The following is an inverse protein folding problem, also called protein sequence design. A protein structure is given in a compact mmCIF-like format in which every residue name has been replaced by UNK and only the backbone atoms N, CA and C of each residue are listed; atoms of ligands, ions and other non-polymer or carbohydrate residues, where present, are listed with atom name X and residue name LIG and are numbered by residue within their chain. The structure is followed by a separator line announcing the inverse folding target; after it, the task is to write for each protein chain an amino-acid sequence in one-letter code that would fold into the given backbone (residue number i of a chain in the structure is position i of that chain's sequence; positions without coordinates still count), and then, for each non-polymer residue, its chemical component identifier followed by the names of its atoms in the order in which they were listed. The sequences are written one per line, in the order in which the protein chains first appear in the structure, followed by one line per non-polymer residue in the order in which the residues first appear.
data_IF_541676611654
#
_entry.id   IF_541676611654
#
_cell.length_a   1.000
_cell.length_b   1.000
_cell.length_c   1.000
_cell.angle_alpha   90.00
_cell.angle_beta   90.00
_cell.angle_gamma   90.00
#
_symmetry.space_group_name_H-M   'P 1'
#
loop_
_entity.id
_entity.type
_entity.pdbx_description
1 polymer ?
#
# COMPACT_ATOMS: atom_id res chain seq x y z
N UNK A 1 17.03 25.85 -24.51
CA UNK A 1 17.50 25.63 -23.33
C UNK A 1 16.78 24.55 -22.89
N UNK A 2 16.79 23.25 -23.06
CA UNK A 2 16.34 22.25 -22.10
C UNK A 2 17.31 21.56 -20.44
N UNK A 3 16.30 22.90 -19.59
CA UNK A 3 16.82 22.50 -18.07
C UNK A 3 16.76 21.58 -17.76
N UNK A 4 18.38 20.03 -17.74
CA UNK A 4 17.44 19.26 -17.16
C UNK A 4 17.83 19.02 -15.85
N UNK A 5 17.45 19.38 -15.00
CA UNK A 5 17.16 19.21 -13.30
C UNK A 5 17.49 17.81 -13.12
N UNK A 6 18.18 18.19 -12.26
CA UNK A 6 19.23 17.03 -11.93
C UNK A 6 17.99 16.12 -11.14
N UNK A 7 18.50 14.51 -10.84
CA UNK A 7 17.79 14.32 -9.71
C UNK A 7 17.75 14.44 -8.62
N UNK A 8 18.81 15.15 -8.17
CA UNK A 8 19.10 15.52 -6.56
C UNK A 8 18.34 16.82 -6.38
N UNK A 9 18.55 17.59 -7.18
CA UNK A 9 16.88 18.92 -7.47
C UNK A 9 16.08 18.33 -7.35
N UNK A 10 15.57 17.73 -8.20
CA UNK A 10 14.07 17.21 -7.90
C UNK A 10 13.81 16.47 -6.66
N UNK A 11 14.28 15.37 -6.25
CA UNK A 11 14.26 15.01 -4.71
C UNK A 11 14.84 16.06 -3.64
N UNK A 12 15.15 16.87 -3.84
CA UNK A 12 15.12 18.14 -3.10
C UNK A 12 14.11 18.68 -2.86
N UNK A 13 13.33 19.35 -3.76
CA UNK A 13 11.78 19.95 -4.11
C UNK A 13 10.71 19.32 -3.25
N UNK A 14 11.31 17.94 -3.45
CA UNK A 14 10.04 16.87 -2.58
C UNK A 14 10.08 16.64 -1.23
N UNK A 15 11.10 17.55 -0.98
CA UNK A 15 11.22 17.07 0.78
C UNK A 15 10.60 18.12 1.38
N UNK A 16 9.46 17.99 2.26
CA UNK A 16 8.61 18.82 2.66
C UNK A 16 9.06 19.74 4.11
N UNK A 17 10.97 19.51 4.39
CA UNK A 17 11.39 20.17 5.13
C UNK A 17 12.78 21.00 4.47
N UNK A 18 12.80 21.18 3.21
CA UNK A 18 13.50 21.76 2.58
C UNK A 18 13.58 23.28 3.04
N UNK A 19 14.78 23.74 3.34
CA UNK A 19 15.53 24.54 3.75
C UNK A 19 15.13 24.99 5.45
N UNK A 20 14.74 23.79 6.23
CA UNK A 20 14.25 23.89 7.80
C UNK A 20 15.98 23.36 8.26
N UNK A 21 15.86 23.65 9.55
CA UNK A 21 17.29 23.87 10.77
C UNK A 21 17.37 21.80 11.05
N UNK A 22 18.55 21.62 11.15
CA UNK A 22 18.43 20.17 11.01
C UNK A 22 18.24 19.44 12.18
N UNK A 23 17.79 20.58 13.66
CA UNK A 23 16.81 20.35 14.61
C UNK A 23 15.68 20.29 14.19
N UNK A 24 15.00 21.26 13.61
CA UNK A 24 13.51 20.99 13.25
C UNK A 24 13.40 19.66 12.37
N UNK A 25 13.61 19.18 11.76
CA UNK A 25 14.14 18.20 11.18
C UNK A 25 13.75 16.98 12.27
N UNK A 26 14.78 16.78 12.90
CA UNK A 26 14.90 16.13 14.55
C UNK A 26 13.48 15.89 15.03
N UNK A 27 12.84 17.32 15.41
CA UNK A 27 11.94 17.23 16.25
C UNK A 27 10.64 16.70 15.24
N UNK A 28 10.71 16.88 13.96
CA UNK A 28 10.00 16.38 13.60
C UNK A 28 9.96 14.71 12.82
N UNK A 29 10.86 14.27 12.80
CA UNK A 29 10.66 12.84 12.92
C UNK A 29 10.70 12.36 14.00
N UNK A 30 11.25 12.96 15.29
CA UNK A 30 10.47 12.18 16.67
C UNK A 30 9.15 12.30 17.04
N UNK A 31 8.79 13.40 16.10
CA UNK A 31 7.02 13.47 16.18
C UNK A 31 6.38 12.81 15.57
N UNK A 32 6.87 12.37 14.17
CA UNK A 32 5.72 12.02 13.02
C UNK A 32 5.91 10.44 13.10
N UNK A 33 7.28 10.27 13.36
CA UNK A 33 7.47 8.98 13.04
C UNK A 33 6.52 7.73 14.16
N UNK A 34 6.44 8.17 15.60
CA UNK A 34 5.03 6.96 16.59
C UNK A 34 3.86 7.24 15.52
N UNK A 35 3.13 8.39 14.99
CA UNK A 35 2.05 8.63 14.50
C UNK A 35 1.73 7.36 13.18
N UNK A 36 2.71 7.31 12.59
CA UNK A 36 2.92 7.19 10.77
C UNK A 36 3.19 5.57 11.48
N UNK A 37 3.60 4.95 12.19
CA UNK A 37 3.71 3.62 12.86
C UNK A 37 2.41 3.01 13.14
N UNK A 38 2.29 3.92 14.10
CA UNK A 38 0.60 3.55 14.04
C UNK A 38 -0.35 3.31 13.18
N UNK A 39 -0.63 4.11 12.54
CA UNK A 39 -1.27 4.79 11.12
C UNK A 39 -1.02 3.23 10.18
N UNK A 40 -0.25 3.09 10.09
CA UNK A 40 0.49 1.81 9.08
C UNK A 40 -0.21 0.67 9.68
N UNK A 41 -0.11 0.39 10.88
CA UNK A 41 -0.51 -0.97 11.03
C UNK A 41 -2.16 -1.00 11.92
N UNK A 42 -2.26 -0.01 11.78
CA UNK A 42 -4.09 0.16 11.81
C UNK A 42 -4.47 0.02 10.62
N UNK A 43 -4.42 0.52 9.61
CA UNK A 43 -5.08 0.60 8.44
C UNK A 43 -4.34 -1.04 7.73
N UNK A 44 -3.12 -1.71 8.29
CA UNK A 44 -3.04 -2.80 7.46
C UNK A 44 -3.47 -3.79 8.04
N UNK A 45 -3.82 -4.09 9.10
CA UNK A 45 -5.14 -4.69 10.03
C UNK A 45 -6.22 -4.64 9.26
N UNK A 46 -6.94 -3.48 9.60
CA UNK A 46 -8.19 -2.83 8.88
C UNK A 46 -8.33 -3.85 7.28
N UNK A 47 -7.83 -3.13 6.56
CA UNK A 47 -7.52 -3.78 5.30
C UNK A 47 -7.81 -5.45 5.20
N UNK A 48 -6.79 -6.10 5.96
CA UNK A 48 -6.76 -7.49 5.86
C UNK A 48 -8.28 -7.80 6.39
N UNK A 49 -8.70 -7.65 7.15
CA UNK A 49 -10.12 -7.85 7.65
C UNK A 49 -10.75 -7.47 6.45
N UNK A 50 -10.95 -6.42 6.03
CA UNK A 50 -11.72 -6.08 4.29
C UNK A 50 -11.72 -7.23 3.46
N UNK A 51 -10.11 -7.73 3.34
CA UNK A 51 -9.93 -8.63 2.61
C UNK A 51 -10.71 -9.78 2.72
N UNK A 52 -10.26 -10.22 4.14
CA UNK A 52 -11.45 -11.79 4.83
C UNK A 52 -12.92 -11.35 4.22
N UNK A 53 -13.16 -10.49 4.79
CA UNK A 53 -14.62 -10.09 4.14
C UNK A 53 -15.04 -9.87 2.63
N UNK A 54 -14.20 -9.34 1.88
CA UNK A 54 -14.87 -8.96 0.34
C UNK A 54 -14.62 -10.82 0.10
N UNK A 55 -13.61 -11.40 0.45
CA UNK A 55 -12.93 -13.35 -0.36
C UNK A 55 -14.08 -13.83 0.45
N UNK A 56 -15.62 -13.39 1.23
CA UNK A 56 -16.71 -14.54 1.62
C UNK A 56 -17.60 -13.37 0.36
N UNK A 57 -17.62 -12.47 -0.09
CA UNK A 57 -18.70 -11.94 -0.72
C UNK A 57 -18.43 -12.27 -2.24
N UNK A 58 -17.29 -12.49 -2.69
CA UNK A 58 -16.69 -12.76 -4.17
C UNK A 58 -17.14 -14.04 -4.34
N UNK A 59 -16.59 -15.37 -3.50
CA UNK A 59 -17.80 -16.71 -3.71
C UNK A 59 -19.34 -16.79 -3.89
N UNK A 60 -19.69 -15.67 -3.80
CA UNK A 60 -21.54 -15.63 -4.14
C UNK A 60 -21.32 -15.15 -5.45
N UNK A 61 -20.43 -14.50 -6.45
CA UNK A 61 -20.69 -13.82 -7.24
C UNK A 61 -19.68 -13.93 -8.71
N UNK A 62 -18.47 -15.13 -8.05
CA UNK A 62 -17.37 -14.92 -8.66
C UNK A 62 -17.50 -16.36 -9.77
N UNK A 63 -17.59 -16.51 -11.12
CA UNK A 63 -17.34 -18.07 -11.54
C UNK A 63 -16.36 -18.60 -11.30
N UNK A 64 -16.60 -20.30 -10.95
CA UNK A 64 -15.89 -21.52 -10.21
C UNK A 64 -14.47 -21.83 -10.51
N UNK A 65 -14.22 -21.48 -11.80
CA UNK A 65 -12.91 -21.53 -12.66
C UNK A 65 -11.82 -21.29 -11.97
N UNK A 66 -12.55 -19.23 -11.07
CA UNK A 66 -11.42 -18.48 -10.80
C UNK A 66 -11.61 -18.48 -9.40
N UNK A 67 -12.33 -19.21 -8.69
CA UNK A 67 -12.37 -19.28 -7.05
C UNK A 67 -10.90 -19.89 -6.63
N UNK A 68 -10.79 -20.43 -6.57
CA UNK A 68 -9.61 -21.07 -6.71
C UNK A 68 -8.35 -20.03 -6.04
N UNK A 69 -8.07 -19.28 -7.41
CA UNK A 69 -7.08 -18.20 -7.34
C UNK A 69 -7.36 -17.03 -6.49
N UNK A 70 -8.91 -16.70 -6.42
CA UNK A 70 -9.61 -15.54 -5.78
C UNK A 70 -9.24 -16.32 -4.35
N UNK A 71 -9.71 -16.85 -3.74
CA UNK A 71 -9.28 -17.61 -2.20
C UNK A 71 -7.64 -17.28 -1.85
N UNK A 72 -7.17 -17.79 -2.64
CA UNK A 72 -5.82 -17.67 -2.59
C UNK A 72 -5.10 -16.54 -2.27
N UNK A 73 -5.88 -15.29 -3.30
CA UNK A 73 -5.20 -14.30 -3.31
C UNK A 73 -5.72 -13.34 -2.02
N UNK A 74 -7.42 -13.24 -2.06
CA UNK A 74 -8.24 -12.20 -1.35
C UNK A 74 -8.14 -12.77 -0.31
N UNK A 75 -7.57 -14.03 0.70
CA UNK A 75 -8.33 -14.75 1.93
C UNK A 75 -6.58 -15.08 2.40
N UNK A 76 -5.60 -15.19 2.07
CA UNK A 76 -4.45 -15.93 2.23
C UNK A 76 -2.95 -14.70 1.94
N UNK A 77 -3.39 -14.47 0.56
CA UNK A 77 -1.74 -13.63 0.54
C UNK A 77 -1.73 -12.37 0.49
N UNK A 78 -3.08 -11.64 0.50
CA UNK A 78 -3.09 -9.84 0.42
C UNK A 78 -3.42 -10.25 2.45
N UNK A 79 -4.07 -10.69 2.83
CA UNK A 79 -4.55 -10.68 4.39
C UNK A 79 -3.09 -10.79 5.08
N UNK A 80 -2.43 -11.99 4.81
CA UNK A 80 -1.36 -12.45 5.58
C UNK A 80 0.20 -11.41 5.05
N UNK A 81 0.09 -10.58 4.10
CA UNK A 81 0.92 -9.87 3.73
C UNK A 81 0.79 -8.60 4.46
N UNK A 82 -0.45 -8.24 5.22
CA UNK A 82 -0.93 -6.96 5.52
C UNK A 82 -0.47 -7.28 6.98
N UNK A 83 -1.15 -8.44 7.20
CA UNK A 83 -0.61 -8.60 8.83
C UNK A 83 0.75 -8.78 9.04
N UNK A 84 0.97 -9.37 8.35
CA UNK A 84 3.03 -9.31 8.16
C UNK A 84 3.43 -7.86 8.07
N UNK A 85 2.83 -7.25 7.44
CA UNK A 85 3.06 -5.08 7.17
C UNK A 85 3.02 -5.10 8.85
N UNK A 86 1.77 -4.95 9.28
CA UNK A 86 1.52 -4.96 10.73
C UNK A 86 2.30 -5.38 12.12
N UNK A 87 3.24 -6.32 11.83
CA UNK A 87 3.58 -7.18 13.03
C UNK A 87 5.52 -6.87 12.60
N UNK A 88 5.34 -6.25 11.54
CA UNK A 88 6.88 -5.85 11.82
C UNK A 88 6.88 -3.96 12.08
N UNK A 89 5.49 -3.34 12.07
CA UNK A 89 5.71 -2.46 12.68
C UNK A 89 6.33 -2.28 14.04
N UNK A 90 6.23 -3.29 14.66
CA UNK A 90 6.64 -3.73 16.34
C UNK A 90 8.11 -3.46 16.22
N UNK A 91 9.37 -3.76 15.33
CA UNK A 91 10.65 -3.63 15.40
C UNK A 91 11.11 -2.96 15.03
N UNK A 92 11.61 -1.89 15.62
CA UNK A 92 12.34 -0.96 15.10
C UNK A 92 13.53 -0.98 13.83
N UNK A 93 14.22 -2.21 14.30
CA UNK A 93 14.93 -2.78 13.30
C UNK A 93 14.90 -2.55 11.89
N UNK A 94 13.35 -3.13 11.88
CA UNK A 94 12.59 -3.28 10.77
C UNK A 94 12.01 -2.59 9.98
N UNK A 95 12.56 -1.17 10.22
CA UNK A 95 11.72 0.31 9.63
C UNK A 95 11.56 -0.33 7.74
N UNK A 96 12.61 -0.64 7.52
CA UNK A 96 13.23 -0.30 6.18
C UNK A 96 12.56 -1.60 5.35
N UNK A 97 12.39 -2.57 5.88
CA UNK A 97 11.69 -3.88 5.34
C UNK A 97 10.17 -3.80 5.04
N UNK A 98 9.78 -3.31 6.59
CA UNK A 98 8.52 -2.79 6.44
C UNK A 98 8.15 -1.39 5.45
N UNK A 99 8.12 -0.66 4.79
CA UNK A 99 8.21 0.36 3.77
C UNK A 99 8.64 -0.32 2.54
N UNK A 100 9.27 -1.20 2.44
CA UNK A 100 9.44 -1.68 1.15
C UNK A 100 8.52 -2.76 1.36
N UNK A 101 7.63 -3.68 1.92
CA UNK A 101 6.79 -4.24 1.74
C UNK A 101 5.62 -3.76 1.45
N UNK A 102 5.27 -2.25 2.37
CA UNK A 102 4.14 -1.51 2.67
C UNK A 102 4.43 -1.19 0.87
N UNK A 103 5.37 -0.36 -0.02
CA UNK A 103 4.89 -0.27 -1.01
C UNK A 103 5.08 -1.16 -2.30
N UNK A 104 5.64 -2.48 -2.02
CA UNK A 104 5.16 -3.87 -2.76
C UNK A 104 3.64 -3.74 -2.79
N UNK A 105 2.72 -4.46 -1.92
CA UNK A 105 1.97 -4.57 -1.51
C UNK A 105 0.74 -4.16 -2.18
N UNK A 106 0.40 -2.55 -2.76
CA UNK A 106 0.13 -2.16 -3.62
C UNK A 106 -0.19 -2.77 -5.12
N UNK A 107 1.57 -2.88 -5.37
CA UNK A 107 1.96 -3.52 -6.80
C UNK A 107 1.33 -4.82 -6.41
N UNK A 108 1.12 -5.59 -6.03
CA UNK A 108 0.81 -7.04 -5.82
C UNK A 108 -0.61 -7.01 -6.16
N UNK A 109 -1.23 -6.57 -5.21
CA UNK A 109 -2.73 -6.44 -5.17
C UNK A 109 -3.36 -5.99 -6.47
N UNK A 110 -2.54 -4.86 -7.36
CA UNK A 110 -3.38 -4.70 -8.36
C UNK A 110 -3.10 -5.46 -9.22
N UNK A 111 -1.69 -5.83 -9.57
CA UNK A 111 -1.55 -7.51 -10.36
C UNK A 111 -2.70 -8.47 -10.67
N UNK A 112 -3.11 -9.04 -8.91
CA UNK A 112 -3.75 -9.76 -8.87
C UNK A 112 -5.45 -9.74 -9.76
N UNK A 113 -5.54 -8.39 -8.94
CA UNK A 113 -6.98 -8.18 -9.59
C UNK A 113 -7.34 -7.67 -10.81
N UNK A 114 -5.89 -7.31 -11.57
CA UNK A 114 -6.20 -7.33 -13.50
C UNK A 114 -6.16 -8.52 -13.99
N UNK A 115 -5.54 -9.76 -13.07
CA UNK A 115 -5.67 -10.92 -13.34
C UNK A 115 -7.15 -11.48 -13.15
N UNK A 116 -7.74 -10.98 -11.90
CA UNK A 116 -9.26 -11.39 -11.64
C UNK A 116 -10.13 -11.20 -12.89
N UNK A 117 -9.50 -9.85 -12.93
CA UNK A 117 -10.87 -9.14 -14.09
C UNK A 117 -10.54 -9.71 -15.18
N UNK A 118 -9.78 -9.85 -16.03
CA UNK A 118 -9.23 -10.14 -17.49
C UNK A 118 -9.95 -11.73 -17.78
N UNK A 119 -10.05 -12.13 -16.25
CA UNK A 119 -11.12 -13.78 -16.30
C UNK A 119 -12.60 -13.61 -16.03
N UNK A 120 -13.15 -12.37 -15.83
CA UNK A 120 -14.55 -12.63 -15.23
C UNK A 120 -15.18 -11.50 -16.64
N UNK A 121 -16.52 -11.77 -16.57
CA UNK A 121 -16.90 -10.86 -18.21
C UNK A 121 -17.75 -9.54 -17.39
N UNK A 122 -17.62 -9.48 -15.75
CA UNK A 122 -18.20 -8.41 -15.01
C UNK A 122 -17.67 -7.69 -14.76
N UNK A 123 -16.66 -6.65 -15.59
CA UNK A 123 -15.74 -6.19 -15.62
C UNK A 123 -16.23 -4.90 -14.02
N UNK A 124 -17.49 -3.66 -14.11
CA UNK A 124 -17.80 -3.18 -13.52
C UNK A 124 -17.67 -3.76 -11.76
N UNK A 125 -18.02 -4.96 -11.57
CA UNK A 125 -18.21 -5.65 -9.73
C UNK A 125 -16.76 -5.56 -9.05
N UNK A 126 -15.59 -5.18 -9.86
CA UNK A 126 -14.08 -5.84 -9.40
C UNK A 126 -13.68 -3.74 -10.33
N UNK A 127 -13.95 -3.00 -9.96
CA UNK A 127 -13.78 -2.12 -10.69
C UNK A 127 -13.53 -1.13 -8.59
N UNK A 128 -14.06 -1.55 -8.05
CA UNK A 128 -13.85 -1.12 -6.82
C UNK A 128 -12.65 -1.24 -6.02
N UNK A 129 -12.26 -2.40 -6.68
CA UNK A 129 -11.20 -3.02 -5.48
C UNK A 129 -9.66 -2.23 -6.55
N UNK A 130 -9.55 -2.02 -7.70
CA UNK A 130 -8.72 -1.53 -8.22
C UNK A 130 -9.10 0.45 -7.67
N UNK A 131 -9.69 1.02 -7.61
CA UNK A 131 -10.01 2.17 -7.40
C UNK A 131 -9.00 2.42 -5.71
N UNK A 132 -9.64 1.11 -4.73
CA UNK A 132 -9.58 1.35 -3.06
C UNK A 132 -8.20 1.02 -3.72
N UNK A 133 -7.52 0.63 -4.51
CA UNK A 133 -5.57 0.21 -4.25
C UNK A 133 -4.84 1.74 -4.35
N UNK A 134 -5.57 2.05 -5.28
CA UNK A 134 -5.52 3.88 -5.50
C UNK A 134 -5.42 4.95 -4.56
N UNK A 135 -6.51 5.05 -4.35
CA UNK A 135 -6.86 5.65 -3.07
C UNK A 135 -5.71 5.09 -1.69
N UNK A 136 -5.51 3.34 -1.53
CA UNK A 136 -5.25 3.18 -0.44
C UNK A 136 -3.61 3.54 -0.32
N UNK A 137 -3.19 3.57 -1.31
CA UNK A 137 -2.03 3.91 -1.72
C UNK A 137 -1.02 5.70 -1.65
N UNK A 138 -1.90 6.17 -1.85
CA UNK A 138 -1.94 8.00 -1.71
C UNK A 138 -2.48 8.38 -0.26
N UNK A 139 -3.48 7.81 -0.06
CA UNK A 139 -4.15 8.44 1.23
C UNK A 139 -4.34 7.79 2.61
N UNK A 140 -3.97 6.37 2.52
CA UNK A 140 -4.25 5.58 3.61
C UNK A 140 -3.18 4.73 4.18
N UNK A 141 -2.41 4.19 3.11
CA UNK A 141 -1.35 3.44 3.35
C UNK A 141 -0.05 3.95 4.67
N UNK A 142 0.17 5.39 4.93
CA UNK A 142 0.89 5.82 5.62
C UNK A 142 2.80 5.82 4.49
N UNK A 143 2.46 5.37 3.60
CA UNK A 143 3.80 5.94 2.56
C UNK A 143 4.13 7.01 2.51
N UNK A 144 5.32 7.38 2.40
CA UNK A 144 6.24 8.56 1.65
C UNK A 144 5.46 8.88 0.15
N UNK A 145 5.15 9.80 -0.02
CA UNK A 145 4.71 10.27 -1.55
C UNK A 145 5.45 9.53 -2.65
N UNK A 146 6.81 9.86 -2.47
CA UNK A 146 7.89 9.13 -3.42
C UNK A 146 7.45 7.71 -3.54
N UNK A 147 7.43 7.15 -2.44
CA UNK A 147 7.05 5.66 -2.30
C UNK A 147 5.62 5.17 -2.90
N UNK A 148 4.47 5.66 -2.62
CA UNK A 148 3.62 6.00 -3.11
C UNK A 148 2.97 5.89 -4.51
N UNK A 149 4.17 7.25 -5.26
CA UNK A 149 3.81 7.38 -6.66
C UNK A 149 4.75 6.45 -7.47
N UNK A 150 5.71 5.48 -7.32
CA UNK A 150 6.60 4.44 -7.61
C UNK A 150 5.53 3.22 -7.52
N UNK A 151 5.13 3.18 -6.53
CA UNK A 151 4.08 1.72 -6.35
C UNK A 151 2.46 2.17 -7.03
N UNK A 152 1.92 2.96 -7.20
CA UNK A 152 0.76 3.08 -8.13
C UNK A 152 1.20 3.06 -9.18
#
# INVERSE_FOLDING_TARGET
MKATLSNKALLHFLNPLYGETDQVKAEFDEWYKPYKTVQIRSVTILTALLYVVYSQINQSFAPVTIHPFMTLLHLNVLPSSLLLIALLTLWKKLHLLNNILLAVAPVGAAIGSIYIIAEINEFAIYLPELYLIVIWTFSISGLRLVYAAVSA
#
